data_IF_629722604233
#
_entry.id   IF_629722604233
#
_cell.length_a   1.000
_cell.length_b   1.000
_cell.length_c   1.000
_cell.angle_alpha   90.00
_cell.angle_beta   90.00
_cell.angle_gamma   90.00
#
_symmetry.space_group_name_H-M   'P 1'
#
loop_
_entity.id
_entity.type
_entity.pdbx_description
1 polymer ?
#
# COMPACT_ATOMS: atom_id res chain seq x y z
N UNK A 1 -32.98 -22.90 -16.30
CA UNK A 1 -32.13 -21.83 -16.04
C UNK A 1 -30.93 -22.37 -15.05
N UNK A 2 -29.57 -23.08 -15.12
CA UNK A 2 -28.71 -23.48 -14.33
C UNK A 2 -27.28 -22.40 -14.81
N UNK A 3 -27.84 -21.25 -14.31
CA UNK A 3 -26.14 -20.03 -14.37
C UNK A 3 -25.49 -20.16 -13.66
N UNK A 4 -25.03 -21.51 -13.34
CA UNK A 4 -24.31 -21.73 -12.18
C UNK A 4 -23.05 -22.64 -12.36
N UNK A 5 -21.98 -22.24 -12.23
CA UNK A 5 -20.66 -23.00 -12.72
C UNK A 5 -19.96 -23.43 -11.57
N UNK A 6 -19.95 -24.85 -10.89
CA UNK A 6 -18.88 -25.25 -9.73
C UNK A 6 -17.76 -25.17 -10.30
N UNK A 7 -16.61 -24.78 -9.83
CA UNK A 7 -14.70 -24.87 -9.93
C UNK A 7 -14.51 -25.45 -9.01
N UNK A 8 -13.77 -26.72 -8.87
CA UNK A 8 -13.58 -27.27 -7.65
C UNK A 8 -11.99 -26.87 -7.40
N UNK A 9 -11.50 -26.08 -6.69
CA UNK A 9 -10.55 -26.17 -6.01
C UNK A 9 -9.79 -26.75 -5.60
N UNK A 10 -8.73 -27.46 -5.91
CA UNK A 10 -7.70 -28.27 -5.15
C UNK A 10 -7.08 -27.68 -4.09
N UNK A 11 -6.43 -28.29 -3.20
CA UNK A 11 -5.64 -27.24 -2.15
C UNK A 11 -4.32 -27.37 -2.65
N UNK A 12 -3.56 -26.25 -2.69
CA UNK A 12 -2.03 -26.33 -2.82
C UNK A 12 -1.61 -26.75 -1.97
N UNK A 13 -0.09 -26.90 -2.47
CA UNK A 13 1.03 -27.53 -1.80
C UNK A 13 1.61 -26.39 -1.19
N UNK A 14 2.41 -26.86 -0.11
CA UNK A 14 3.11 -26.16 0.64
C UNK A 14 3.67 -24.97 -0.07
N UNK A 15 4.83 -25.74 -1.19
CA UNK A 15 5.61 -25.07 -1.94
C UNK A 15 4.61 -24.25 -2.85
N UNK A 16 3.54 -24.08 -3.21
CA UNK A 16 3.06 -23.00 -3.53
C UNK A 16 2.49 -22.33 -3.09
N UNK A 17 2.00 -22.36 -1.89
CA UNK A 17 1.80 -21.11 -1.22
C UNK A 17 2.60 -20.89 -0.84
N UNK A 18 4.28 -21.16 -0.34
CA UNK A 18 5.15 -20.07 -0.58
C UNK A 18 5.59 -19.35 -1.43
N UNK A 19 5.20 -19.87 -2.19
CA UNK A 19 5.60 -18.75 -4.30
C UNK A 19 4.68 -18.15 -3.50
N UNK A 20 3.10 -18.24 -3.49
CA UNK A 20 2.13 -17.21 -3.57
C UNK A 20 2.29 -16.14 -2.49
N UNK A 21 2.82 -16.33 -0.93
CA UNK A 21 3.22 -15.51 -0.13
C UNK A 21 4.84 -14.75 -0.80
N UNK A 22 5.54 -14.85 -1.49
CA UNK A 22 6.40 -14.18 -2.12
C UNK A 22 5.76 -13.22 -3.00
N UNK A 23 4.92 -13.50 -4.19
CA UNK A 23 4.12 -12.48 -4.88
C UNK A 23 3.30 -11.55 -3.55
N UNK A 24 2.43 -11.85 -2.60
CA UNK A 24 2.13 -11.19 -2.13
C UNK A 24 2.83 -9.95 -1.17
N UNK A 25 4.43 -10.43 -0.96
CA UNK A 25 5.58 -9.34 -0.82
C UNK A 25 5.86 -8.76 -1.57
N UNK A 26 5.90 -9.12 -3.12
CA UNK A 26 6.24 -8.58 -4.18
C UNK A 26 5.21 -7.29 -4.03
N UNK A 27 4.20 -7.54 -4.50
CA UNK A 27 3.00 -6.49 -4.45
C UNK A 27 3.15 -5.32 -2.95
N UNK A 28 3.51 -5.46 -2.19
CA UNK A 28 3.68 -4.63 -1.20
C UNK A 28 4.36 -3.56 -1.01
N UNK A 29 5.65 -4.21 -1.75
CA UNK A 29 6.80 -3.22 -1.87
C UNK A 29 6.34 -2.56 -3.21
N UNK A 30 5.96 -3.30 -3.89
CA UNK A 30 5.44 -2.43 -5.33
C UNK A 30 4.54 -1.29 -4.61
N UNK A 31 3.57 -1.32 -3.95
CA UNK A 31 2.92 -0.69 -3.11
C UNK A 31 3.44 0.64 -2.33
N UNK A 32 4.15 0.16 -1.45
CA UNK A 32 5.44 1.36 -1.11
C UNK A 32 6.19 1.86 -1.64
N UNK A 33 6.43 1.75 -2.70
CA UNK A 33 7.51 2.36 -3.57
C UNK A 33 6.18 3.58 -4.61
N UNK A 34 4.98 2.76 -4.56
CA UNK A 34 3.78 3.85 -5.45
C UNK A 34 3.94 5.11 -4.53
N UNK A 35 3.19 4.67 -2.65
CA UNK A 35 3.09 5.85 -1.83
C UNK A 35 4.75 6.39 -1.89
N UNK A 36 5.76 6.11 -1.71
CA UNK A 36 7.16 7.15 -1.84
C UNK A 36 7.10 7.91 -2.74
N UNK A 37 6.31 7.58 -4.21
CA UNK A 37 6.52 8.65 -5.44
C UNK A 37 5.38 9.50 -5.12
N UNK A 38 4.22 9.09 -4.81
CA UNK A 38 2.91 10.08 -4.74
C UNK A 38 3.40 11.19 -3.71
N UNK A 39 4.23 10.72 -2.37
CA UNK A 39 4.54 11.87 -1.04
C UNK A 39 5.95 12.55 -1.94
N UNK A 40 6.36 12.38 -2.80
CA UNK A 40 7.49 12.97 -3.66
C UNK A 40 6.64 14.82 -4.54
N UNK A 41 5.98 13.78 -4.83
CA UNK A 41 4.87 14.54 -5.96
C UNK A 41 4.05 15.57 -4.93
N UNK A 42 3.61 14.98 -4.45
CA UNK A 42 2.73 16.44 -3.27
C UNK A 42 3.58 17.04 -2.71
N UNK A 43 5.06 16.69 -2.04
CA UNK A 43 5.96 17.92 -1.40
C UNK A 43 6.51 18.66 -2.48
N UNK A 44 6.69 18.23 -3.74
CA UNK A 44 6.72 19.26 -4.83
C UNK A 44 5.66 19.97 -5.00
N UNK A 45 4.60 19.83 -4.88
CA UNK A 45 3.78 20.78 -5.01
C UNK A 45 3.32 21.80 -3.69
N UNK A 46 3.37 21.56 -2.82
CA UNK A 46 3.09 21.77 -1.36
C UNK A 46 4.68 23.47 -1.85
N UNK A 47 6.02 22.82 -1.98
CA UNK A 47 7.22 23.93 -1.73
C UNK A 47 6.56 24.78 -2.86
N UNK A 48 5.70 24.36 -4.51
CA UNK A 48 5.49 25.26 -5.18
C UNK A 48 4.64 26.51 -4.85
N UNK A 49 3.29 25.62 -3.88
CA UNK A 49 2.03 26.55 -3.60
C UNK A 49 2.94 27.87 -2.81
N UNK A 50 3.89 27.29 -1.76
CA UNK A 50 4.73 28.19 -0.98
C UNK A 50 5.35 29.80 -1.89
N UNK A 51 6.30 28.99 -2.73
CA UNK A 51 6.85 29.72 -4.08
C UNK A 51 5.88 30.78 -3.83
N UNK A 52 4.76 30.26 -4.83
CA UNK A 52 3.67 31.25 -5.52
C UNK A 52 3.27 31.73 -4.45
N UNK A 53 3.34 32.03 -3.16
CA UNK A 53 2.37 32.41 -2.02
C UNK A 53 0.76 31.93 -1.99
N UNK A 54 0.81 30.59 -2.33
CA UNK A 54 -0.55 30.31 -2.19
C UNK A 54 -1.08 29.59 -0.66
N UNK A 55 0.42 29.46 -0.34
CA UNK A 55 0.43 29.35 1.13
C UNK A 55 1.40 29.70 1.95
N UNK A 56 0.96 29.84 3.57
CA UNK A 56 2.28 30.29 3.87
C UNK A 56 2.87 29.19 4.53
N UNK A 57 4.54 30.17 4.97
CA UNK A 57 5.51 28.75 6.09
C UNK A 57 5.15 27.97 6.87
N UNK A 58 3.99 28.41 7.55
CA UNK A 58 3.41 27.56 8.77
C UNK A 58 2.18 26.58 8.29
N UNK A 59 1.91 27.01 6.84
CA UNK A 59 0.91 25.96 6.37
C UNK A 59 1.17 24.84 5.62
N UNK A 60 2.57 25.26 5.12
CA UNK A 60 3.43 24.04 4.55
C UNK A 60 3.98 23.26 5.65
N UNK A 61 4.63 23.58 6.80
CA UNK A 61 5.27 22.84 7.78
C UNK A 61 3.77 21.81 8.19
N UNK A 62 3.09 22.24 8.60
CA UNK A 62 1.16 21.68 8.84
C UNK A 62 1.41 20.69 7.85
N UNK A 63 1.05 21.05 6.54
CA UNK A 63 0.36 20.11 5.30
C UNK A 63 1.52 18.98 5.28
N UNK A 64 2.90 19.14 5.52
CA UNK A 64 4.55 18.16 5.36
C UNK A 64 3.88 17.21 7.24
N UNK A 65 3.47 17.88 7.90
CA UNK A 65 3.48 16.90 9.06
C UNK A 65 2.28 15.77 9.00
N UNK A 66 1.13 16.44 8.39
CA UNK A 66 0.14 15.66 7.88
C UNK A 66 0.15 14.48 6.95
N UNK A 67 1.32 14.97 5.44
CA UNK A 67 1.30 14.33 4.64
C UNK A 67 2.25 12.68 5.70
N UNK A 68 2.94 13.32 5.85
CA UNK A 68 3.89 12.13 6.79
C UNK A 68 3.07 11.38 7.66
N UNK A 69 2.09 11.92 8.40
CA UNK A 69 1.45 10.99 9.34
C UNK A 69 0.76 9.77 8.21
N UNK A 70 -0.14 10.81 7.46
CA UNK A 70 -0.89 9.79 6.55
C UNK A 70 0.13 8.83 5.45
N UNK A 71 1.37 8.69 4.97
CA UNK A 71 2.43 7.98 4.45
C UNK A 71 2.57 6.66 5.48
N UNK A 72 2.90 7.25 7.05
CA UNK A 72 2.97 6.35 7.97
C UNK A 72 1.88 5.26 7.96
N UNK A 73 0.95 5.70 8.54
CA UNK A 73 -0.35 5.27 8.16
C UNK A 73 -0.78 3.93 7.23
N UNK A 74 -1.00 4.60 6.16
CA UNK A 74 -1.00 3.87 4.92
C UNK A 74 -0.10 2.82 4.77
N UNK A 75 1.36 2.87 5.21
CA UNK A 75 2.73 2.46 5.71
C UNK A 75 2.21 0.84 6.55
N UNK A 76 1.69 1.43 7.54
CA UNK A 76 1.01 0.05 8.38
C UNK A 76 0.27 -0.55 8.06
N UNK A 77 -0.61 0.15 7.24
CA UNK A 77 -1.73 -0.70 6.57
C UNK A 77 -1.30 -1.93 6.03
N UNK A 78 -0.54 -1.45 4.71
CA UNK A 78 0.08 -2.33 4.23
C UNK A 78 0.78 -3.96 4.41
N UNK A 79 1.31 -3.14 5.52
CA UNK A 79 2.29 -3.87 6.36
C UNK A 79 1.29 -5.38 6.42
N UNK A 80 0.19 -4.62 7.59
CA UNK A 80 -1.07 -5.51 8.50
C UNK A 80 -1.39 -6.72 7.23
N UNK A 81 -2.01 -5.92 6.31
CA UNK A 81 -2.58 -6.12 4.72
C UNK A 81 -1.78 -7.83 4.64
N UNK A 82 -0.68 -7.56 4.60
CA UNK A 82 0.63 -8.50 3.92
C UNK A 82 0.55 -9.55 5.17
N UNK A 83 0.45 -9.40 6.27
CA UNK A 83 1.08 -10.16 7.25
C UNK A 83 -0.26 -10.60 7.26
N UNK A 84 -1.75 -10.41 7.21
CA UNK A 84 -2.64 -11.28 7.31
C UNK A 84 -3.19 -12.48 5.90
N UNK A 85 -2.64 -11.91 5.01
CA UNK A 85 -2.45 -12.66 3.73
C UNK A 85 -1.26 -13.50 3.59
N UNK A 86 -0.68 -13.65 3.84
CA UNK A 86 0.46 -14.38 4.43
C UNK A 86 0.07 -15.45 5.38
N UNK A 87 -0.57 -14.94 6.74
CA UNK A 87 -1.63 -15.96 7.96
C UNK A 87 -2.47 -16.97 6.65
N UNK A 88 -3.05 -16.20 5.89
CA UNK A 88 -4.32 -17.01 5.59
C UNK A 88 -3.46 -17.90 3.99
N UNK A 89 -2.99 -17.48 3.97
CA UNK A 89 -2.09 -18.52 2.59
C UNK A 89 -1.39 -19.84 3.28
N UNK A 90 -1.30 -19.63 4.63
CA UNK A 90 -0.40 -20.95 5.21
C UNK A 90 -1.01 -21.24 6.23
N UNK A 91 -2.75 -20.79 6.68
CA UNK A 91 -3.25 -21.34 7.23
C UNK A 91 -4.31 -22.58 5.97
N UNK A 92 -4.67 -23.53 7.17
CA UNK A 92 -5.35 -24.45 6.76
C UNK A 92 -6.36 -24.72 7.16
#
# INVERSE_FOLDING_TARGET
>A
MADSVMIKIPPLTEERRKDTVKIAKKMAEDAKVSVRTVRQDILKELKKAEDDGEISEDDLKTYEKDLQKLVDDTNKHIDEMTKKKETDIMKI
#
